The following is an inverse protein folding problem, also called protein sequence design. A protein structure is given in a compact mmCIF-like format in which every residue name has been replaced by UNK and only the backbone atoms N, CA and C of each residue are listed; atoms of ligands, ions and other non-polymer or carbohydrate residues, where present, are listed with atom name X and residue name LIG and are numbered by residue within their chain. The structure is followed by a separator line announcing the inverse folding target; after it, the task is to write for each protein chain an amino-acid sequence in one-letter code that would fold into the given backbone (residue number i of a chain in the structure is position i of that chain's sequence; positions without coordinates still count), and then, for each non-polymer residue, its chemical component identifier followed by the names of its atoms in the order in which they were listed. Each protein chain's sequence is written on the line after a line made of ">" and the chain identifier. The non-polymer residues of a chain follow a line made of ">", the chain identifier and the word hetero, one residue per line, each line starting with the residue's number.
data_IF_250532729484
#
_entry.id   IF_250532729484
#
_cell.length_a   1.000
_cell.length_b   1.000
_cell.length_c   1.000
_cell.angle_alpha   90.00
_cell.angle_beta   90.00
_cell.angle_gamma   90.00
#
_symmetry.space_group_name_H-M   'P 1'
#
loop_
_entity.id
_entity.type
_entity.pdbx_description
1 polymer ?
#
# COMPACT_ATOMS: atom_id res chain seq x y z
N UNK A 1 -44.62 -61.76 -8.68
CA UNK A 1 -44.96 -60.38 -8.21
C UNK A 1 -44.41 -58.97 -8.19
N UNK A 2 -44.40 -57.91 -8.23
CA UNK A 2 -44.09 -56.51 -8.88
C UNK A 2 -42.78 -56.08 -8.61
N UNK A 3 -42.00 -55.51 -9.37
CA UNK A 3 -41.38 -54.01 -9.62
C UNK A 3 -41.63 -52.91 -8.84
N UNK A 4 -40.03 -52.74 -8.76
CA UNK A 4 -39.64 -51.03 -8.19
C UNK A 4 -37.83 -51.21 -8.42
N UNK A 5 -37.75 -50.53 -9.30
CA UNK A 5 -36.99 -49.23 -9.78
C UNK A 5 -35.94 -48.37 -8.76
N UNK A 6 -34.76 -48.10 -9.95
CA UNK A 6 -34.65 -46.64 -9.77
C UNK A 6 -34.29 -46.62 -8.16
N UNK A 7 -32.59 -45.68 -8.46
CA UNK A 7 -31.98 -44.84 -9.13
C UNK A 7 -30.88 -45.10 -8.75
N UNK A 8 -29.49 -45.25 -9.39
CA UNK A 8 -28.06 -45.14 -8.61
C UNK A 8 -27.43 -43.82 -9.37
N UNK A 9 -27.39 -43.33 -8.43
CA UNK A 9 -26.82 -41.68 -8.80
C UNK A 9 -25.90 -41.58 -9.24
N UNK A 10 -25.18 -41.63 -10.89
CA UNK A 10 -23.89 -41.52 -11.34
C UNK A 10 -23.91 -40.14 -11.33
N UNK A 11 -22.55 -40.00 -10.26
CA UNK A 11 -22.00 -38.60 -10.12
C UNK A 11 -21.56 -38.35 -11.89
N UNK A 12 -22.02 -37.70 -12.16
CA UNK A 12 -21.22 -37.40 -14.00
C UNK A 12 -20.47 -35.77 -13.46
N UNK A 13 -19.11 -36.67 -12.93
CA UNK A 13 -17.88 -35.42 -13.14
C UNK A 13 -17.71 -34.98 -14.79
N UNK A 14 -18.50 -33.62 -14.77
CA UNK A 14 -18.17 -32.76 -15.87
C UNK A 14 -16.71 -32.67 -15.84
N UNK A 15 -16.06 -33.27 -16.66
CA UNK A 15 -14.93 -32.86 -17.27
C UNK A 15 -15.10 -31.76 -18.17
N UNK A 16 -14.29 -30.90 -17.37
CA UNK A 16 -13.91 -29.81 -17.97
C UNK A 16 -13.27 -30.05 -19.78
N UNK A 17 -14.08 -29.89 -20.70
CA UNK A 17 -13.01 -30.36 -22.00
C UNK A 17 -12.81 -29.06 -22.52
N UNK A 18 -11.14 -29.87 -22.80
CA UNK A 18 -9.60 -28.96 -23.07
C UNK A 18 -10.28 -28.14 -24.60
N UNK A 19 -11.46 -27.14 -24.51
CA UNK A 19 -11.29 -26.74 -25.79
C UNK A 19 -12.50 -25.26 -25.51
N UNK A 20 -12.50 -24.51 -24.05
CA UNK A 20 -13.01 -23.19 -23.55
C UNK A 20 -11.83 -22.17 -24.05
N UNK A 21 -12.31 -21.61 -25.01
CA UNK A 21 -11.18 -20.26 -25.44
C UNK A 21 -12.02 -19.42 -24.74
N UNK A 22 -11.64 -19.32 -23.84
CA UNK A 22 -12.23 -17.96 -22.78
C UNK A 22 -10.77 -17.00 -23.41
N UNK A 23 -12.44 -15.82 -24.30
CA UNK A 23 -11.47 -14.55 -24.74
C UNK A 23 -11.50 -13.62 -23.39
N UNK A 24 -9.90 -12.85 -23.82
CA UNK A 24 -9.54 -12.25 -22.76
C UNK A 24 -10.45 -11.33 -22.08
N UNK A 25 -11.82 -10.49 -22.95
CA UNK A 25 -12.98 -9.93 -22.48
C UNK A 25 -13.67 -10.87 -21.35
N UNK A 26 -14.24 -12.64 -21.76
CA UNK A 26 -14.57 -13.05 -20.92
C UNK A 26 -14.14 -13.00 -19.33
N UNK A 27 -12.37 -13.30 -19.36
CA UNK A 27 -11.97 -13.22 -17.99
C UNK A 27 -11.81 -12.15 -17.33
N UNK A 28 -12.04 -11.19 -18.01
CA UNK A 28 -11.80 -9.71 -17.63
C UNK A 28 -13.65 -9.40 -16.96
N UNK A 29 -14.69 -9.82 -18.05
CA UNK A 29 -15.61 -9.64 -17.35
C UNK A 29 -15.79 -10.82 -16.12
N UNK A 30 -15.34 -11.80 -15.89
CA UNK A 30 -15.43 -12.52 -14.84
C UNK A 30 -15.11 -12.13 -13.57
N UNK A 31 -13.95 -11.70 -13.65
CA UNK A 31 -13.01 -10.62 -12.91
C UNK A 31 -13.49 -9.54 -12.55
N UNK A 32 -13.41 -8.21 -13.24
CA UNK A 32 -14.03 -6.92 -12.96
C UNK A 32 -16.11 -7.04 -12.65
N UNK A 33 -16.41 -8.10 -12.85
CA UNK A 33 -17.95 -7.97 -12.32
C UNK A 33 -19.07 -7.23 -12.86
N UNK A 34 -19.16 -7.09 -14.40
CA UNK A 34 -19.88 -6.12 -15.03
C UNK A 34 -21.23 -7.08 -15.25
N UNK A 35 -22.19 -6.60 -14.21
CA UNK A 35 -23.28 -7.26 -14.03
C UNK A 35 -23.91 -7.31 -15.48
N UNK A 36 -23.81 -8.64 -16.16
CA UNK A 36 -24.88 -8.85 -17.52
C UNK A 36 -23.72 -9.99 -18.18
N UNK A 37 -22.59 -10.29 -17.80
CA UNK A 37 -21.95 -11.39 -17.92
C UNK A 37 -22.21 -12.58 -17.70
N UNK A 38 -22.55 -12.81 -16.30
CA UNK A 38 -22.53 -14.42 -15.94
C UNK A 38 -24.16 -14.98 -16.35
N UNK A 39 -25.15 -13.95 -17.24
CA UNK A 39 -26.00 -14.35 -17.80
C UNK A 39 -25.93 -15.19 -19.23
N UNK A 40 -25.21 -15.02 -19.46
CA UNK A 40 -24.72 -15.35 -20.91
C UNK A 40 -24.16 -16.19 -21.39
N UNK A 41 -23.58 -17.08 -20.49
CA UNK A 41 -22.75 -18.35 -21.01
C UNK A 41 -23.94 -19.74 -20.62
N UNK A 42 -25.30 -19.17 -20.51
CA UNK A 42 -25.86 -20.81 -20.28
C UNK A 42 -27.14 -20.74 -21.37
N UNK A 43 -27.11 -20.11 -23.18
CA UNK A 43 -28.18 -20.30 -23.57
C UNK A 43 -27.05 -19.95 -25.31
N UNK A 44 -26.17 -21.06 -25.63
CA UNK A 44 -25.58 -21.30 -26.87
C UNK A 44 -26.11 -22.86 -27.60
N UNK A 45 -27.17 -23.34 -27.68
CA UNK A 45 -27.13 -24.62 -28.58
C UNK A 45 -28.53 -23.75 -29.31
N UNK A 46 -28.72 -23.25 -30.37
CA UNK A 46 -28.94 -23.32 -31.90
C UNK A 46 -28.58 -22.54 -32.94
N UNK A 47 -28.26 -23.07 -33.88
CA UNK A 47 -28.26 -22.61 -35.35
C UNK A 47 -29.42 -22.33 -36.00
N UNK A 48 -29.43 -20.97 -36.08
CA UNK A 48 -29.61 -20.72 -37.50
C UNK A 48 -30.11 -18.74 -38.10
N UNK A 49 -29.43 -18.42 -38.43
CA UNK A 49 -29.90 -16.83 -39.26
C UNK A 49 -31.31 -16.51 -39.01
N UNK A 50 -31.68 -14.98 -38.56
CA UNK A 50 -32.51 -14.48 -39.21
C UNK A 50 -32.41 -12.66 -38.77
N UNK A 51 -31.86 -11.91 -39.50
CA UNK A 51 -31.95 -10.46 -39.17
C UNK A 51 -33.20 -10.23 -37.95
N UNK A 52 -32.98 -9.34 -36.79
CA UNK A 52 -33.82 -8.40 -36.39
C UNK A 52 -32.87 -7.15 -35.59
N UNK A 53 -32.99 -6.32 -35.66
CA UNK A 53 -32.82 -5.23 -35.53
C UNK A 53 -33.79 -5.30 -34.27
N UNK A 54 -33.33 -5.30 -32.78
CA UNK A 54 -33.93 -4.91 -31.40
C UNK A 54 -33.02 -4.37 -30.79
N UNK A 55 -32.50 -3.01 -30.92
CA UNK A 55 -32.22 -2.66 -29.30
C UNK A 55 -32.85 -3.33 -28.62
N UNK A 56 -32.35 -3.95 -27.86
CA UNK A 56 -33.14 -4.00 -26.56
C UNK A 56 -31.88 -2.98 -25.51
N UNK A 57 -31.84 -1.93 -25.32
CA UNK A 57 -31.73 -0.71 -24.86
C UNK A 57 -32.61 -1.17 -22.91
N UNK A 58 -32.75 -2.08 -22.57
CA UNK A 58 -33.17 -2.82 -21.37
C UNK A 58 -32.27 -1.72 -20.70
N UNK A 59 -32.51 -0.40 -20.18
CA UNK A 59 -31.66 0.56 -19.41
C UNK A 59 -31.50 -0.50 -18.16
N UNK A 60 -29.91 -1.04 -18.30
CA UNK A 60 -29.76 -1.16 -16.55
C UNK A 60 -29.14 -0.11 -15.46
N UNK A 61 -30.05 0.90 -15.52
CA UNK A 61 -29.72 1.64 -14.87
C UNK A 61 -29.79 1.49 -13.08
N UNK A 62 -30.08 0.04 -13.19
CA UNK A 62 -29.77 -1.01 -11.74
C UNK A 62 -28.14 -1.43 -11.57
N UNK A 63 -27.66 -1.15 -12.54
CA UNK A 63 -26.06 -1.97 -12.21
C UNK A 63 -24.95 -0.71 -12.58
N UNK A 64 -25.13 0.74 -11.95
CA UNK A 64 -24.19 1.76 -11.78
C UNK A 64 -24.06 1.35 -9.90
N UNK A 65 -24.95 0.99 -9.19
CA UNK A 65 -24.39 0.71 -7.91
C UNK A 65 -24.19 -0.57 -7.98
N UNK A 66 -23.89 -1.36 -8.93
CA UNK A 66 -22.79 -2.23 -8.03
C UNK A 66 -21.59 -1.84 -8.67
N UNK A 67 -21.42 -1.24 -10.18
CA UNK A 67 -20.58 -1.01 -10.42
C UNK A 67 -19.50 -0.07 -9.45
N UNK A 68 -20.31 1.20 -8.78
CA UNK A 68 -19.68 1.70 -7.68
C UNK A 68 -19.01 0.69 -6.01
N UNK A 69 -19.34 -0.34 -6.07
CA UNK A 69 -19.14 -1.20 -5.15
C UNK A 69 -17.58 -1.12 -4.78
N UNK A 70 -16.93 -1.64 -5.75
CA UNK A 70 -15.37 -1.95 -6.03
C UNK A 70 -14.77 -0.41 -5.31
N UNK A 71 -15.10 0.83 -5.62
CA UNK A 71 -14.65 1.93 -5.40
C UNK A 71 -15.12 2.06 -3.77
N UNK A 72 -15.86 1.64 -3.21
CA UNK A 72 -16.25 1.53 -1.70
C UNK A 72 -15.61 0.70 -1.04
N UNK A 73 -14.93 -0.30 -1.66
CA UNK A 73 -14.69 -1.46 -0.49
C UNK A 73 -13.17 -0.67 -0.45
N UNK A 74 -12.29 -0.23 -1.95
CA UNK A 74 -10.88 0.95 -1.09
C UNK A 74 -11.11 1.50 -0.18
N UNK A 75 -12.77 2.83 -0.31
CA UNK A 75 -12.69 3.53 0.47
C UNK A 75 -12.99 3.35 2.00
N UNK A 76 -13.67 2.06 2.11
CA UNK A 76 -13.73 1.21 3.72
C UNK A 76 -12.21 0.85 3.82
N UNK A 77 -11.56 -0.02 3.10
CA UNK A 77 -9.94 -0.41 3.40
C UNK A 77 -9.30 0.71 3.90
N UNK A 78 -9.43 2.12 3.33
CA UNK A 78 -8.45 3.20 3.81
C UNK A 78 -8.93 3.30 5.13
N UNK A 79 -9.87 3.95 5.49
CA UNK A 79 -10.51 4.20 6.54
C UNK A 79 -10.46 3.71 7.72
N UNK A 80 -10.65 2.00 7.21
CA UNK A 80 -9.75 0.65 8.55
C UNK A 80 -8.59 0.87 8.50
N UNK A 81 -7.65 1.17 7.64
CA UNK A 81 -6.16 1.31 7.53
C UNK A 81 -6.03 2.66 8.41
N UNK A 82 -6.30 3.22 8.14
CA UNK A 82 -6.25 4.90 9.13
C UNK A 82 -6.65 4.11 10.83
N UNK A 83 -7.40 4.13 11.10
CA UNK A 83 -8.03 3.78 12.66
C UNK A 83 -7.28 2.22 13.21
N UNK A 84 -6.43 1.56 11.88
CA UNK A 84 -5.21 -0.02 13.24
C UNK A 84 -4.17 0.89 13.05
N UNK A 85 -4.09 1.99 12.64
CA UNK A 85 -2.48 2.67 12.98
C UNK A 85 -2.18 2.42 14.40
N UNK A 86 -1.64 1.89 14.99
CA UNK A 86 -1.51 1.77 16.47
C UNK A 86 -0.14 2.85 17.22
N UNK A 87 -0.83 3.93 17.34
CA UNK A 87 -0.15 4.99 18.21
C UNK A 87 1.47 4.39 18.89
N UNK A 88 2.29 5.56 18.02
CA UNK A 88 3.55 5.14 18.65
C UNK A 88 4.02 5.39 20.36
N UNK A 89 4.89 4.72 20.82
CA UNK A 89 4.79 4.77 22.18
C UNK A 89 5.81 5.84 22.64
N UNK A 90 6.27 6.51 21.81
CA UNK A 90 6.80 7.90 21.61
C UNK A 90 7.49 8.00 20.39
N UNK A 91 8.19 9.59 20.37
CA UNK A 91 8.39 9.94 19.31
C UNK A 91 9.79 11.14 19.01
N UNK A 92 9.83 11.32 18.76
CA UNK A 92 11.59 12.20 18.52
C UNK A 92 11.22 14.11 18.67
N UNK A 93 10.16 14.40 18.42
CA UNK A 93 9.88 15.41 18.57
C UNK A 93 8.63 15.46 19.45
N UNK A 94 8.60 16.91 20.48
CA UNK A 94 7.87 17.38 21.19
C UNK A 94 6.17 17.60 20.62
N UNK A 95 5.51 16.78 20.70
CA UNK A 95 3.67 17.10 20.20
C UNK A 95 2.73 17.42 21.18
N UNK A 96 1.60 17.72 20.98
CA UNK A 96 0.64 18.12 22.47
C UNK A 96 0.27 16.83 23.19
N UNK A 97 0.41 15.32 22.56
CA UNK A 97 0.09 14.67 23.07
C UNK A 97 1.20 13.35 23.35
N UNK A 98 2.72 14.09 23.25
CA UNK A 98 3.69 13.77 23.44
C UNK A 98 4.42 14.90 24.07
N UNK A 99 4.69 15.13 25.44
CA UNK A 99 4.95 15.95 26.11
C UNK A 99 6.41 16.01 27.43
N UNK A 100 6.83 14.49 28.05
CA UNK A 100 7.30 14.21 28.64
C UNK A 100 8.78 13.98 28.35
N UNK A 101 9.37 15.02 28.14
CA UNK A 101 11.12 14.80 27.99
C UNK A 101 11.71 13.41 28.57
N UNK A 102 12.59 12.52 27.55
CA UNK A 102 13.36 11.65 28.44
C UNK A 102 14.11 11.23 27.51
N UNK A 103 15.39 10.99 28.03
CA UNK A 103 16.91 10.74 27.56
C UNK A 103 17.47 9.41 27.64
N UNK A 104 18.01 8.97 26.34
CA UNK A 104 18.36 7.29 26.67
C UNK A 104 19.80 7.51 27.17
N UNK A 105 20.14 6.57 27.25
CA UNK A 105 21.12 6.32 28.90
C UNK A 105 22.65 6.50 28.01
N UNK A 106 22.92 5.66 26.90
CA UNK A 106 24.35 5.86 26.45
C UNK A 106 24.34 7.08 25.03
N UNK A 107 23.98 7.43 23.94
CA UNK A 107 23.65 8.51 23.17
C UNK A 107 22.75 9.55 23.74
N UNK A 108 22.48 9.49 24.82
CA UNK A 108 22.04 11.40 24.91
C UNK A 108 21.13 11.93 23.97
N UNK A 109 20.13 10.99 23.04
CA UNK A 109 19.08 11.47 22.44
C UNK A 109 18.07 11.71 23.27
N UNK A 110 17.60 13.11 23.39
CA UNK A 110 16.02 13.26 23.69
C UNK A 110 14.57 12.89 22.59
N UNK A 111 13.94 12.13 23.83
CA UNK A 111 12.67 11.30 23.11
C UNK A 111 11.78 11.95 23.84
N UNK A 112 10.42 11.98 23.53
CA UNK A 112 9.03 12.47 24.28
C UNK A 112 8.24 11.43 24.35
N UNK A 113 7.48 10.97 25.36
CA UNK A 113 6.36 9.70 25.89
C UNK A 113 5.34 11.01 25.85
N UNK A 114 4.31 9.71 26.26
CA UNK A 114 2.67 10.35 26.36
C UNK A 114 2.67 10.29 28.32
N UNK A 115 1.44 11.12 28.51
CA UNK A 115 1.78 11.31 30.26
C UNK A 115 1.64 9.60 30.87
N UNK A 116 0.63 8.98 30.23
CA UNK A 116 0.32 7.79 30.69
C UNK A 116 1.87 6.56 30.47
N UNK A 117 2.52 7.08 30.18
CA UNK A 117 4.01 6.07 29.28
C UNK A 117 4.41 5.86 30.97
N UNK A 118 4.30 4.68 31.13
CA UNK A 118 4.61 3.57 32.08
C UNK A 118 6.26 3.25 32.06
N UNK A 119 7.38 3.58 32.52
CA UNK A 119 8.42 3.22 31.99
C UNK A 119 8.82 1.85 32.26
N UNK A 120 9.73 0.79 31.56
CA UNK A 120 10.19 -0.07 31.08
C UNK A 120 10.96 -0.21 32.68
N UNK A 121 10.31 -2.10 33.54
CA UNK A 121 10.50 -2.15 34.69
C UNK A 121 11.86 -3.15 34.58
N UNK A 122 12.13 -3.32 33.50
CA UNK A 122 13.39 -4.50 33.40
C UNK A 122 14.24 -3.63 32.24
N UNK A 123 15.43 -3.76 32.57
CA UNK A 123 16.84 -3.32 31.93
C UNK A 123 16.45 -4.08 30.14
N UNK A 124 16.37 -5.40 29.89
CA UNK A 124 15.94 -5.76 28.42
C UNK A 124 14.94 -5.00 28.09
N UNK A 125 13.50 -4.62 28.58
CA UNK A 125 13.16 -3.78 28.23
C UNK A 125 12.82 -2.60 27.83
N UNK A 126 13.88 -1.77 28.86
CA UNK A 126 14.56 -0.58 28.42
C UNK A 126 15.49 -0.64 27.40
N UNK A 127 16.63 -1.57 27.18
CA UNK A 127 17.71 -1.69 25.94
C UNK A 127 16.61 -1.92 24.30
N UNK A 128 15.77 -2.62 24.90
CA UNK A 128 14.84 -2.27 23.48
C UNK A 128 14.10 -1.35 23.17
N UNK A 129 13.14 -0.37 24.18
CA UNK A 129 13.08 1.02 23.94
C UNK A 129 13.82 2.10 23.11
N UNK A 130 15.07 1.48 24.26
CA UNK A 130 15.94 2.82 23.50
C UNK A 130 16.56 2.28 21.93
N UNK A 131 17.25 1.13 21.74
CA UNK A 131 17.33 0.54 20.63
C UNK A 131 16.11 1.06 19.29
N UNK A 132 14.70 1.36 19.76
CA UNK A 132 14.08 1.73 18.39
C UNK A 132 13.77 3.12 18.56
N UNK A 133 14.30 4.00 19.74
CA UNK A 133 14.59 5.03 19.65
C UNK A 133 15.94 5.83 18.68
N UNK A 134 16.80 5.39 19.23
CA UNK A 134 18.31 5.34 18.42
C UNK A 134 17.74 4.81 16.88
N UNK A 135 17.25 3.51 16.18
CA UNK A 135 17.21 3.38 15.03
C UNK A 135 15.85 4.19 14.55
N UNK A 136 15.01 4.69 15.21
CA UNK A 136 13.85 5.78 14.12
C UNK A 136 15.02 7.23 14.36
N UNK A 137 15.92 7.44 15.12
CA UNK A 137 16.55 8.87 15.08
C UNK A 137 17.67 8.48 13.86
N UNK A 138 18.36 7.38 14.06
CA UNK A 138 19.37 7.74 12.32
C UNK A 138 18.38 7.40 11.47
N UNK A 139 17.07 6.80 11.02
CA UNK A 139 16.37 6.93 9.92
C UNK A 139 16.44 8.21 9.78
N UNK A 140 15.79 8.84 10.65
CA UNK A 140 15.67 10.59 10.44
C UNK A 140 16.74 11.55 9.99
N UNK A 141 17.69 11.11 10.87
CA UNK A 141 19.38 11.69 10.20
C UNK A 141 19.38 10.89 8.41
N UNK A 142 19.38 9.89 8.16
CA UNK A 142 19.50 9.42 6.93
C UNK A 142 18.34 9.68 5.89
N UNK A 143 17.23 10.15 6.23
CA UNK A 143 15.90 10.92 5.79
C UNK A 143 16.10 12.17 5.36
N UNK A 144 16.92 12.79 6.43
CA UNK A 144 17.53 14.25 6.18
C UNK A 144 18.51 14.36 5.46
N UNK A 145 19.17 13.63 5.60
CA UNK A 145 20.63 13.48 4.80
C UNK A 145 20.39 13.16 3.24
N UNK A 146 19.69 12.03 2.72
CA UNK A 146 19.01 11.64 1.78
C UNK A 146 18.21 13.27 0.90
N UNK A 147 17.26 13.94 1.25
CA UNK A 147 16.40 15.35 1.05
C UNK A 147 17.66 16.03 1.09
N UNK A 148 18.85 16.51 1.68
CA UNK A 148 19.81 17.21 1.27
C UNK A 148 20.39 16.77 0.15
N UNK A 149 20.77 15.76 -0.22
CA UNK A 149 22.24 15.17 -1.49
C UNK A 149 20.98 15.37 -2.88
N UNK A 150 19.65 14.76 -2.30
CA UNK A 150 18.76 14.75 -3.71
C UNK A 150 18.47 16.21 -4.21
N UNK A 151 18.43 17.20 -3.26
CA UNK A 151 18.46 18.87 -3.42
C UNK A 151 19.70 19.33 -4.25
N UNK A 152 20.53 19.01 -3.36
CA UNK A 152 22.05 18.98 -4.43
C UNK A 152 22.30 18.37 -5.78
N UNK A 153 22.10 17.30 -5.82
CA UNK A 153 21.88 16.78 -7.38
C UNK A 153 20.55 16.96 -8.45
N UNK A 154 19.74 17.80 -7.57
CA UNK A 154 18.68 18.49 -8.49
C UNK A 154 19.56 19.47 -9.29
N UNK A 155 19.88 20.50 -8.21
CA UNK A 155 20.46 21.96 -8.47
C UNK A 155 21.63 21.56 -9.71
N UNK A 156 22.16 20.61 -9.40
CA UNK A 156 23.65 20.08 -10.29
C UNK A 156 22.98 19.87 -11.64
N UNK A 157 21.95 18.89 -11.56
CA UNK A 157 21.21 18.59 -13.05
C UNK A 157 20.45 19.54 -13.59
N UNK A 158 20.04 20.31 -13.23
CA UNK A 158 19.77 22.04 -13.56
C UNK A 158 20.25 22.55 -14.67
N UNK A 159 21.74 22.29 -13.47
CA UNK A 159 22.68 23.65 -14.09
C UNK A 159 23.41 22.91 -15.63
N UNK A 160 23.71 21.81 -15.32
CA UNK A 160 23.78 20.56 -16.42
C UNK A 160 23.05 20.92 -17.35
N UNK A 161 21.76 20.66 -17.46
CA UNK A 161 20.86 21.21 -18.23
C UNK A 161 20.75 22.59 -19.02
N UNK A 162 20.94 23.35 -18.20
CA UNK A 162 20.54 25.00 -18.78
C UNK A 162 22.61 25.36 -19.15
N UNK A 163 23.40 24.36 -19.56
CA UNK A 163 24.57 24.52 -19.90
C UNK A 163 25.15 26.24 -18.82
N UNK A 164 24.46 26.04 -17.61
CA UNK A 164 25.19 27.17 -17.05
C UNK A 164 26.68 26.82 -16.04
N UNK A 165 27.65 27.41 -16.01
CA UNK A 165 28.52 27.23 -15.53
C UNK A 165 29.01 27.59 -14.43
N UNK A 166 27.99 29.08 -13.76
CA UNK A 166 28.07 29.52 -12.46
C UNK A 166 27.30 28.65 -11.40
N UNK A 167 25.59 28.30 -12.33
CA UNK A 167 25.09 27.77 -11.40
C UNK A 167 25.30 26.70 -11.14
N UNK A 168 26.51 25.63 -12.02
CA UNK A 168 26.99 24.60 -11.36
C UNK A 168 27.98 24.49 -10.21
N UNK A 169 28.75 25.87 -10.42
CA UNK A 169 29.79 25.87 -9.04
C UNK A 169 28.93 25.97 -7.96
N UNK A 170 28.14 26.97 -8.23
CA UNK A 170 26.75 27.20 -7.18
C UNK A 170 26.53 25.80 -6.22
N UNK A 171 26.05 24.90 -7.26
CA UNK A 171 25.74 23.79 -6.98
C UNK A 171 26.23 22.51 -6.66
N UNK A 172 27.46 22.44 -6.73
CA UNK A 172 29.10 21.89 -6.05
C UNK A 172 29.32 22.54 -4.95
N UNK A 173 29.43 23.77 -4.79
CA UNK A 173 29.44 24.37 -2.78
C UNK A 173 28.65 24.34 -2.44
N UNK A 174 27.07 23.52 -2.76
CA UNK A 174 26.23 22.99 -1.89
C UNK A 174 26.80 22.11 -0.51
N UNK A 175 26.62 22.12 0.71
CA UNK A 175 26.78 21.49 1.66
C UNK A 175 25.60 20.65 2.12
N UNK A 176 25.85 19.44 2.76
CA UNK A 176 25.25 18.81 3.23
C UNK A 176 25.60 18.15 4.90
N UNK A 177 25.43 19.14 5.80
CA UNK A 177 25.43 18.91 7.31
C UNK A 177 24.49 17.73 7.88
N UNK A 178 23.21 17.56 7.42
CA UNK A 178 23.27 16.75 7.36
C UNK A 178 23.57 15.36 7.61
N UNK A 179 24.13 14.74 6.52
CA UNK A 179 24.50 14.02 5.92
C UNK A 179 26.33 13.82 6.91
N UNK A 180 26.74 15.13 7.42
CA UNK A 180 27.89 15.14 8.21
C UNK A 180 27.51 14.86 9.34
N UNK A 181 26.75 15.80 10.12
CA UNK A 181 26.01 14.67 11.10
C UNK A 181 25.74 13.63 11.75
N UNK A 182 25.20 12.64 10.42
CA UNK A 182 24.93 11.17 10.54
C UNK A 182 25.57 10.55 10.68
N UNK A 183 27.14 11.03 9.56
CA UNK A 183 28.39 10.24 9.52
C UNK A 183 28.93 10.23 11.10
N UNK A 184 29.13 11.75 11.77
CA UNK A 184 29.86 11.95 13.11
C UNK A 184 29.03 11.29 13.60
N UNK A 185 27.60 10.88 13.74
CA UNK A 185 27.27 10.02 14.82
C UNK A 185 27.47 8.78 14.65
N UNK A 186 26.86 7.85 13.60
CA UNK A 186 27.58 6.91 13.09
C UNK A 186 29.14 6.37 13.43
N UNK A 187 30.23 7.35 13.40
CA UNK A 187 31.63 6.76 13.85
C UNK A 187 31.66 7.30 15.35
N UNK A 188 30.55 7.99 16.02
CA UNK A 188 30.88 7.73 17.70
C UNK A 188 29.87 6.72 18.12
N UNK A 189 29.13 5.80 17.14
CA UNK A 189 28.15 4.87 18.08
C UNK A 189 28.58 3.46 17.79
N UNK A 190 29.23 3.23 16.55
CA UNK A 190 29.98 2.00 16.23
C UNK A 190 31.51 1.89 17.45
#
# INVERSE_FOLDING_TARGET
>A
QYNRRSSGGRQQYYYADEDDDFSAEEIFNLFFGYPGAAARTSRRRQHTTTYHFTTHSTQNSTNTLVQLLPYFFLFLISIIGTLLVSEPQFQLHRTGKYNNLRTTRTSNIEYYVKPDFHPPKTDSELDRLESSVIDEYISDMRHQCYREQQYKESMVWRAKMMSDNNLYRQAQKQTTPSCTKLNNFLNSYA
#
